data_IF_516175543489
#
_entry.id   IF_516175543489
#
_cell.length_a   1.000
_cell.length_b   1.000
_cell.length_c   1.000
_cell.angle_alpha   90.00
_cell.angle_beta   90.00
_cell.angle_gamma   90.00
#
_symmetry.space_group_name_H-M   'P 1'
#
loop_
_entity.id
_entity.type
_entity.pdbx_description
1 polymer ?
#
# COMPACT_ATOMS: atom_id res chain seq x y z
N UNK A 1 12.19 -0.82 6.07
CA UNK A 1 11.59 -0.25 4.91
C UNK A 1 10.15 -0.45 5.27
N UNK A 2 9.07 0.98 5.32
CA UNK A 2 7.45 0.40 5.18
C UNK A 2 7.15 0.18 4.28
N UNK A 3 6.64 -0.76 3.83
CA UNK A 3 6.41 -1.69 2.93
C UNK A 3 4.71 -1.75 2.70
N UNK A 4 3.93 -1.24 1.40
CA UNK A 4 2.59 -1.72 0.96
C UNK A 4 2.16 -2.22 -0.12
N UNK A 5 1.18 -3.00 0.20
CA UNK A 5 0.64 -3.70 -0.71
C UNK A 5 -0.54 -3.15 -0.77
N UNK A 6 -1.17 -2.98 -2.03
CA UNK A 6 -2.63 -2.62 -2.78
C UNK A 6 -3.10 -3.60 -3.63
N UNK A 7 -4.42 -4.36 -3.17
CA UNK A 7 -4.77 -5.34 -3.71
C UNK A 7 -5.59 -4.59 -4.59
N UNK A 8 -5.55 -4.59 -5.78
CA UNK A 8 -6.84 -3.95 -6.68
C UNK A 8 -7.62 -4.93 -7.39
N UNK A 9 -9.07 -4.98 -7.77
CA UNK A 9 -9.45 -5.82 -8.58
C UNK A 9 -9.51 -5.25 -9.97
N UNK A 10 -9.60 -3.83 -9.85
CA UNK A 10 -9.90 -3.70 -11.49
C UNK A 10 -8.96 -2.78 -11.89
N UNK A 11 -7.98 -1.99 -11.34
CA UNK A 11 -7.17 -1.52 -11.68
C UNK A 11 -6.69 -1.87 -13.18
N UNK A 12 -6.48 -0.98 -14.48
CA UNK A 12 -6.07 -1.90 -15.76
C UNK A 12 -4.54 -2.24 -15.79
N UNK A 13 -4.40 -3.16 -16.36
CA UNK A 13 -2.64 -3.62 -17.02
C UNK A 13 -2.22 -3.02 -18.06
N UNK A 14 -2.85 -2.36 -19.19
CA UNK A 14 -2.28 -1.51 -19.97
C UNK A 14 -2.69 0.02 -20.10
N UNK A 15 -1.97 1.09 -21.01
CA UNK A 15 -1.54 2.31 -20.63
C UNK A 15 -2.79 2.73 -21.30
N UNK A 16 -4.19 2.07 -21.84
CA UNK A 16 -4.82 2.50 -22.70
C UNK A 16 -5.85 3.13 -21.87
N UNK A 17 -5.74 3.67 -20.85
CA UNK A 17 -6.74 4.71 -20.17
C UNK A 17 -6.60 6.12 -20.32
N UNK A 18 -7.50 6.82 -20.21
CA UNK A 18 -7.55 8.67 -19.77
C UNK A 18 -7.24 8.75 -18.33
N UNK A 19 -6.39 10.25 -18.74
CA UNK A 19 -6.22 10.90 -17.46
C UNK A 19 -7.36 11.55 -17.30
N UNK A 20 -8.22 12.05 -17.78
CA UNK A 20 -9.01 12.71 -17.51
C UNK A 20 -10.23 12.03 -17.04
N UNK A 21 -10.09 10.29 -16.86
CA UNK A 21 -11.01 9.37 -16.71
C UNK A 21 -10.62 8.42 -15.93
N UNK A 22 -9.66 8.68 -14.69
CA UNK A 22 -8.80 7.92 -13.86
C UNK A 22 -9.93 6.55 -13.07
N UNK A 23 -11.23 7.20 -12.72
CA UNK A 23 -12.09 6.11 -12.16
C UNK A 23 -12.75 5.09 -13.07
N UNK A 24 -13.59 5.89 -14.34
CA UNK A 24 -13.80 5.02 -15.35
C UNK A 24 -12.85 3.93 -16.26
N UNK A 25 -11.78 4.46 -17.24
CA UNK A 25 -11.38 4.05 -18.21
C UNK A 25 -10.37 3.45 -17.35
N UNK A 26 -9.46 4.20 -16.36
CA UNK A 26 -8.75 3.20 -15.63
C UNK A 26 -8.57 2.31 -14.04
N UNK A 27 -10.00 1.96 -14.38
CA UNK A 27 -10.45 0.91 -13.65
C UNK A 27 -10.36 1.27 -12.24
N UNK A 28 -10.20 2.60 -11.14
CA UNK A 28 -10.12 3.42 -9.94
C UNK A 28 -8.59 3.49 -10.10
N UNK A 29 -8.08 4.03 -11.06
CA UNK A 29 -6.19 4.58 -10.80
C UNK A 29 -6.69 5.41 -10.12
N UNK A 30 -7.33 6.70 -10.12
CA UNK A 30 -7.66 7.48 -9.07
C UNK A 30 -7.54 7.07 -7.73
N UNK A 31 -8.14 5.97 -7.11
CA UNK A 31 -7.57 5.60 -5.98
C UNK A 31 -6.18 4.90 -5.70
N UNK A 32 -5.91 4.25 -6.48
CA UNK A 32 -4.37 3.95 -6.72
C UNK A 32 -3.35 4.38 -6.72
N UNK A 33 -3.88 5.94 -7.30
CA UNK A 33 -2.89 7.17 -7.06
C UNK A 33 -2.67 7.88 -6.04
N UNK A 34 -4.20 7.89 -5.47
CA UNK A 34 -4.20 8.35 -3.68
C UNK A 34 -3.07 7.22 -2.68
N UNK A 35 -3.23 6.30 -2.72
CA UNK A 35 -2.97 5.29 -2.34
C UNK A 35 -0.91 5.25 -2.31
N UNK A 36 -0.58 5.60 -3.16
CA UNK A 36 0.64 5.92 -3.37
C UNK A 36 1.17 7.31 -3.47
N UNK A 37 0.30 8.28 -3.26
CA UNK A 37 0.59 9.45 -3.18
C UNK A 37 0.86 9.08 -1.30
N UNK A 38 -0.27 9.13 -0.25
CA UNK A 38 -0.19 9.15 0.88
C UNK A 38 0.99 7.82 1.26
N UNK A 39 1.47 6.69 0.87
CA UNK A 39 2.48 6.19 1.07
C UNK A 39 3.82 6.88 1.26
N UNK A 40 4.05 7.34 -0.44
CA UNK A 40 5.62 8.56 -0.51
C UNK A 40 5.63 9.85 -0.16
N UNK A 41 4.62 10.54 0.09
CA UNK A 41 4.79 11.44 0.14
C UNK A 41 4.62 12.61 1.91
N UNK A 42 4.88 13.09 1.88
CA UNK A 42 5.13 14.21 3.12
C UNK A 42 4.84 15.93 2.34
N UNK A 43 4.56 16.64 3.09
CA UNK A 43 4.43 18.18 2.68
C UNK A 43 5.39 19.01 1.71
N UNK A 44 6.77 18.69 2.49
CA UNK A 44 7.82 19.03 1.28
C UNK A 44 8.73 17.91 1.02
N UNK A 45 8.71 16.75 1.11
CA UNK A 45 9.35 15.60 0.78
C UNK A 45 8.95 13.95 0.13
N UNK A 46 9.66 13.49 0.04
CA UNK A 46 9.76 11.84 -0.02
C UNK A 46 9.68 10.87 1.34
N UNK A 47 8.71 9.82 1.61
CA UNK A 47 9.55 9.01 2.64
C UNK A 47 10.23 8.06 1.94
N UNK A 48 11.73 8.34 1.90
CA UNK A 48 12.68 7.27 1.67
C UNK A 48 13.01 6.50 1.77
N UNK A 49 12.19 5.99 3.08
CA UNK A 49 12.04 4.62 3.49
C UNK A 49 10.47 3.89 3.65
N UNK A 50 10.35 3.95 2.45
CA UNK A 50 8.92 3.80 2.22
C UNK A 50 8.91 3.31 0.73
N UNK A 51 7.95 2.17 0.43
CA UNK A 51 7.85 1.84 -1.20
C UNK A 51 6.19 1.01 -0.91
N UNK A 52 5.08 1.24 -1.70
CA UNK A 52 4.16 0.81 -2.22
C UNK A 52 4.38 -0.28 -3.37
N UNK A 53 3.97 -1.87 -3.44
CA UNK A 53 3.27 -2.54 -4.43
C UNK A 53 1.77 -2.61 -4.69
N UNK A 54 1.57 -1.81 -6.00
CA UNK A 54 0.06 -2.43 -6.33
C UNK A 54 0.03 -3.36 -7.48
N UNK A 55 -0.91 -4.39 -6.85
CA UNK A 55 -1.31 -5.89 -7.75
C UNK A 55 -2.72 -5.32 -8.24
N UNK A 56 -2.10 -5.28 -9.71
CA UNK A 56 -3.57 -4.89 -10.57
C UNK A 56 -3.73 -5.58 -11.30
N UNK A 57 -5.32 -5.88 -11.37
CA UNK A 57 -5.70 -7.12 -11.41
C UNK A 57 -6.67 -6.81 -12.51
N UNK A 58 -7.19 -5.63 -12.73
CA UNK A 58 -7.57 -5.21 -14.27
C UNK A 58 -7.61 -5.89 -15.64
N UNK A 59 -8.44 -5.94 -16.55
CA UNK A 59 -8.27 -6.30 -17.52
C UNK A 59 -6.88 -5.17 -18.59
N UNK A 60 -6.48 -5.48 -19.74
CA UNK A 60 -6.27 -6.59 -20.04
C UNK A 60 -4.83 -7.81 -20.07
N UNK A 61 -4.26 -7.55 -19.61
CA UNK A 61 -2.96 -8.69 -19.01
C UNK A 61 -2.57 -8.75 -17.38
N UNK A 62 -3.68 -9.04 -16.62
CA UNK A 62 -3.81 -9.09 -15.01
C UNK A 62 -2.52 -10.73 -14.77
N UNK A 63 -2.44 -10.54 -13.73
CA UNK A 63 -1.86 -9.93 -12.80
C UNK A 63 -0.73 -9.15 -13.46
N UNK A 64 -0.16 -7.59 -12.70
CA UNK A 64 0.86 -6.92 -13.12
C UNK A 64 1.34 -5.87 -11.33
N UNK A 65 2.00 -6.45 -11.36
CA UNK A 65 2.55 -5.85 -9.92
C UNK A 65 3.49 -3.68 -10.46
N UNK A 66 2.95 -3.19 -9.88
CA UNK A 66 2.98 -1.47 -10.24
C UNK A 66 3.75 -1.43 -9.08
N UNK A 67 5.45 -1.25 -8.76
CA UNK A 67 5.96 -0.67 -7.49
C UNK A 67 6.46 0.62 -7.41
N UNK A 68 6.81 1.17 -6.80
CA UNK A 68 7.01 2.91 -6.21
C UNK A 68 7.86 2.66 -5.05
N UNK A 69 9.46 2.68 -5.21
CA UNK A 69 10.44 3.34 -4.20
C UNK A 69 10.44 4.30 -3.89
N UNK A 70 10.20 5.17 -2.56
CA UNK A 70 10.35 6.39 -2.28
C UNK A 70 12.20 6.53 -2.12
N UNK A 71 13.28 5.83 -2.01
CA UNK A 71 14.56 6.65 -2.01
C UNK A 71 14.94 6.58 -3.74
N UNK A 72 14.23 5.95 -4.85
CA UNK A 72 14.35 6.29 -5.57
C UNK A 72 13.91 7.02 -6.83
N UNK A 73 12.47 7.48 -5.79
CA UNK A 73 11.88 8.19 -7.24
C UNK A 73 11.96 9.39 -7.09
N UNK A 74 11.91 9.80 -8.69
CA UNK A 74 12.65 11.38 -9.20
C UNK A 74 11.69 11.99 -10.72
N UNK A 75 11.45 13.05 -9.95
CA UNK A 75 10.62 13.53 -11.12
C UNK A 75 8.54 13.20 -11.42
N UNK A 76 8.53 13.13 -10.03
CA UNK A 76 6.90 12.71 -9.51
C UNK A 76 6.43 13.31 -8.66
N UNK A 77 5.51 14.42 -9.02
CA UNK A 77 4.45 15.23 -8.65
C UNK A 77 3.51 14.39 -7.76
N UNK A 78 3.14 14.63 -6.27
CA UNK A 78 2.01 14.24 -5.40
C UNK A 78 0.59 14.31 -5.82
N UNK A 79 0.35 14.34 -6.79
CA UNK A 79 -0.92 14.42 -7.45
C UNK A 79 -1.40 13.45 -8.29
N UNK A 80 -3.03 13.37 -8.28
CA UNK A 80 -3.29 11.92 -8.71
C UNK A 80 -2.68 11.50 -10.29
N UNK A 81 -3.07 12.63 -11.27
CA UNK A 81 -3.13 13.04 -12.80
C UNK A 81 -1.16 12.71 -13.39
N UNK A 82 -0.38 13.13 -12.42
CA UNK A 82 0.91 12.95 -12.70
C UNK A 82 1.21 11.53 -12.45
N UNK A 83 1.08 11.16 -10.79
CA UNK A 83 1.48 9.35 -10.42
C UNK A 83 0.38 8.24 -11.44
N UNK A 84 -0.45 8.85 -11.83
CA UNK A 84 -1.40 7.92 -12.98
C UNK A 84 -0.62 8.02 -14.57
N UNK A 85 -0.33 9.18 -15.06
CA UNK A 85 0.45 9.70 -16.19
C UNK A 85 2.08 8.74 -16.10
N UNK A 86 2.70 8.79 -14.85
CA UNK A 86 4.26 7.80 -14.94
C UNK A 86 3.49 6.86 -14.88
N UNK A 87 2.90 5.92 -14.37
CA UNK A 87 1.87 4.29 -14.54
C UNK A 87 1.88 4.03 -15.72
N UNK A 88 1.01 4.70 -16.83
CA UNK A 88 0.73 5.11 -17.97
C UNK A 88 2.17 4.86 -18.38
N UNK A 89 2.72 6.08 -18.44
CA UNK A 89 4.47 5.69 -19.44
C UNK A 89 5.07 4.49 -19.26
N UNK A 90 4.82 3.98 -17.50
CA UNK A 90 5.57 2.64 -17.17
C UNK A 90 5.64 1.49 -17.91
N UNK A 91 3.72 1.50 -18.09
CA UNK A 91 2.97 0.37 -18.65
C UNK A 91 3.36 0.56 -19.95
N UNK A 92 3.87 1.52 -20.55
CA UNK A 92 3.75 1.76 -22.12
C UNK A 92 5.21 1.40 -22.21
N UNK A 93 6.19 1.14 -21.72
CA UNK A 93 7.33 0.87 -21.47
C UNK A 93 8.04 2.14 -22.15
N UNK A 94 7.55 3.14 -22.44
CA UNK A 94 7.66 4.81 -23.58
C UNK A 94 9.40 5.47 -22.35
N UNK A 95 9.39 5.23 -20.82
CA UNK A 95 10.02 6.21 -20.37
C UNK A 95 10.33 5.71 -18.56
N UNK A 96 11.78 5.41 -18.44
CA UNK A 96 12.09 4.35 -17.37
C UNK A 96 12.02 5.68 -16.01
N UNK A 97 11.56 5.60 -15.13
CA UNK A 97 12.04 5.83 -13.31
C UNK A 97 12.44 4.92 -12.91
N UNK A 98 13.69 5.45 -11.96
CA UNK A 98 14.09 4.50 -11.26
C UNK A 98 13.57 4.25 -9.80
N UNK A 99 12.31 4.48 -9.67
CA UNK A 99 12.02 4.33 -8.30
C UNK A 99 10.60 3.44 -9.18
N UNK A 100 10.51 3.22 -10.11
CA UNK A 100 9.05 2.65 -10.83
C UNK A 100 9.10 1.02 -11.27
N UNK A 101 8.73 0.30 -10.79
CA UNK A 101 8.79 -1.04 -11.66
C UNK A 101 7.68 -1.47 -12.05
N UNK A 102 7.96 -2.43 -13.35
CA UNK A 102 6.39 -2.87 -13.46
C UNK A 102 7.53 -4.40 -13.81
N UNK A 103 6.46 -5.28 -13.17
CA UNK A 103 6.55 -7.17 -13.02
C UNK A 103 5.35 -7.53 -13.65
N UNK A 104 5.22 -8.83 -14.42
CA UNK A 104 4.42 -9.84 -14.49
C UNK A 104 4.15 -10.86 -13.23
N UNK A 105 3.73 -10.50 -12.38
CA UNK A 105 3.34 -11.38 -10.99
C UNK A 105 2.32 -10.99 -10.55
N UNK A 106 2.06 -12.37 -9.84
CA UNK A 106 0.96 -12.24 -9.07
C UNK A 106 0.99 -12.09 -7.89
N UNK A 107 -0.34 -11.97 -6.79
CA UNK A 107 -0.55 -11.18 -5.62
C UNK A 107 0.13 -12.30 -4.69
N UNK A 108 0.66 -14.10 -4.92
CA UNK A 108 1.26 -14.97 -4.29
C UNK A 108 2.54 -14.87 -4.51
N UNK A 109 3.20 -14.60 -5.60
CA UNK A 109 4.60 -14.62 -5.98
C UNK A 109 5.50 -13.27 -5.00
N UNK A 110 4.44 -11.92 -5.48
CA UNK A 110 4.73 -10.48 -4.36
C UNK A 110 4.70 -11.31 -3.11
N UNK A 111 3.93 -11.73 -2.46
CA UNK A 111 4.09 -12.36 -0.97
C UNK A 111 5.50 -12.93 -0.67
N UNK A 112 5.37 -14.35 -1.39
CA UNK A 112 6.46 -14.78 -1.38
C UNK A 112 7.94 -14.48 -1.45
N UNK A 113 7.79 -13.69 -2.04
CA UNK A 113 8.99 -12.62 -2.57
C UNK A 113 9.74 -11.89 -0.82
N UNK A 114 8.23 -11.48 -0.23
CA UNK A 114 8.40 -10.51 0.62
C UNK A 114 8.95 -11.39 1.51
N UNK A 115 7.97 -12.34 1.67
CA UNK A 115 8.21 -13.33 3.06
C UNK A 115 9.81 -13.59 2.89
N UNK A 116 10.39 -14.66 1.77
CA UNK A 116 11.78 -14.94 1.54
C UNK A 116 12.59 -13.95 2.21
N UNK A 117 12.24 -13.04 1.99
CA UNK A 117 13.11 -11.76 2.39
C UNK A 117 12.70 -11.36 4.04
N UNK A 118 11.98 -11.98 4.72
CA UNK A 118 12.15 -12.06 6.34
C UNK A 118 11.09 -10.77 6.43
N UNK A 119 10.34 -10.33 5.68
CA UNK A 119 9.60 -9.40 6.44
C UNK A 119 8.23 -10.06 6.94
N UNK A 120 7.77 -9.36 7.88
CA UNK A 120 6.27 -9.67 8.55
C UNK A 120 5.21 -8.81 8.35
N UNK A 121 4.16 -9.50 8.02
CA UNK A 121 2.90 -8.90 7.20
C UNK A 121 1.95 -8.54 8.08
N UNK A 122 1.32 -7.11 8.24
CA UNK A 122 -0.23 -7.21 8.59
C UNK A 122 -0.99 -7.15 7.99
N UNK A 123 -2.26 -7.61 7.94
CA UNK A 123 -3.46 -7.68 7.15
C UNK A 123 -4.50 -6.67 7.65
N UNK A 124 -4.63 -5.74 6.61
CA UNK A 124 -6.00 -4.98 7.25
C UNK A 124 -7.12 -5.52 7.16
N UNK A 125 -8.01 -5.91 8.39
CA UNK A 125 -9.10 -6.50 8.65
C UNK A 125 -10.32 -5.53 10.04
N UNK A 126 -11.18 -5.84 9.28
CA UNK A 126 -12.25 -4.75 10.19
C UNK A 126 -12.49 -5.30 11.63
N UNK A 127 -11.62 -7.08 11.99
CA UNK A 127 -11.93 -7.58 12.54
C UNK A 127 -10.40 -8.20 13.58
N UNK A 128 -9.42 -7.29 12.74
CA UNK A 128 -7.91 -7.41 13.21
C UNK A 128 -8.06 -6.91 14.65
N UNK A 129 -6.87 -6.71 15.31
CA UNK A 129 -6.21 -6.32 16.64
C UNK A 129 -6.58 -4.75 16.47
N UNK A 130 -6.71 -4.08 17.71
CA UNK A 130 -6.97 -2.54 17.34
C UNK A 130 -5.37 -1.86 17.39
N UNK A 131 -4.85 -1.33 16.26
CA UNK A 131 -3.54 -0.91 16.18
C UNK A 131 -3.39 -0.34 17.37
N UNK A 132 -3.82 0.85 18.02
CA UNK A 132 -3.53 1.02 19.56
C UNK A 132 -2.81 0.06 20.35
N UNK A 133 -3.28 -1.33 20.39
CA UNK A 133 -2.43 -2.17 21.12
C UNK A 133 -1.54 -2.93 20.70
N UNK A 134 -1.16 -2.41 19.25
CA UNK A 134 -0.24 -3.43 18.75
C UNK A 134 1.04 -2.15 18.52
N UNK A 135 2.49 -3.04 19.35
CA UNK A 135 3.65 -2.73 18.43
C UNK A 135 4.26 -3.01 17.25
N UNK A 136 3.68 -1.55 16.43
CA UNK A 136 4.17 -2.14 15.27
C UNK A 136 5.89 -2.33 14.55
N UNK A 137 6.03 -3.51 13.78
CA UNK A 137 7.40 -3.23 13.72
C UNK A 137 7.52 -3.07 12.28
N UNK A 138 8.68 -1.89 12.38
CA UNK A 138 9.06 -1.00 12.04
C UNK A 138 9.48 -1.56 10.42
N UNK A 139 9.93 -3.18 10.19
CA UNK A 139 10.26 -3.45 9.17
C UNK A 139 8.76 -4.37 8.44
N UNK A 140 8.14 -3.98 7.93
CA UNK A 140 6.58 -4.81 8.03
C UNK A 140 6.25 -4.26 6.39
N UNK A 141 5.72 -5.18 6.26
CA UNK A 141 4.51 -5.25 4.75
C UNK A 141 3.09 -4.77 5.27
N UNK A 142 2.78 -3.91 5.04
CA UNK A 142 1.16 -3.81 5.30
C UNK A 142 0.15 -4.18 4.19
N UNK A 143 -1.03 -5.02 4.22
CA UNK A 143 -1.36 -5.48 2.61
C UNK A 143 -2.84 -5.01 3.25
N UNK A 144 -3.60 -4.34 2.20
CA UNK A 144 -4.90 -3.44 1.85
C UNK A 144 -5.64 -4.43 0.67
N UNK A 145 -6.77 -4.04 0.68
CA UNK A 145 -7.59 -4.14 -0.48
C UNK A 145 -7.75 -2.58 -0.97
N UNK A 146 -8.60 -2.71 -2.22
CA UNK A 146 -9.17 -1.82 -2.70
C UNK A 146 -10.67 -1.33 -1.91
N UNK A 147 -11.64 -0.58 -2.67
CA UNK A 147 -12.68 -0.47 -2.44
C UNK A 147 -13.77 -1.83 -2.15
N UNK A 148 -13.30 -2.84 -2.92
CA UNK A 148 -14.13 -4.27 -2.73
C UNK A 148 -13.47 -4.88 -1.80
N UNK A 149 -12.32 -4.35 -0.84
CA UNK A 149 -11.44 -5.33 -0.03
C UNK A 149 -10.51 -6.47 -0.30
N UNK A 150 -9.40 -6.35 0.29
CA UNK A 150 -8.67 -8.10 0.34
C UNK A 150 -9.46 -9.22 0.21
N UNK A 151 -9.62 -10.24 -1.15
CA UNK A 151 -10.50 -10.87 -1.59
C UNK A 151 -10.09 -12.56 -0.46
N UNK A 152 -10.92 -12.99 -0.03
CA UNK A 152 -10.86 -14.70 1.01
C UNK A 152 -9.51 -15.25 0.89
N UNK A 153 -9.24 -15.02 -0.49
CA UNK A 153 -8.60 -16.48 -0.66
C UNK A 153 -6.71 -15.56 -0.69
N UNK A 154 -6.74 -14.43 -1.22
CA UNK A 154 -5.53 -13.58 -0.98
C UNK A 154 -5.16 -13.53 0.40
N UNK A 155 -6.32 -12.70 0.94
CA UNK A 155 -5.77 -13.29 2.60
C UNK A 155 -5.57 -14.14 3.32
N UNK A 156 -6.33 -15.43 3.14
CA UNK A 156 -5.49 -17.01 3.43
C UNK A 156 -4.15 -17.06 3.42
N UNK A 157 -3.88 -16.71 2.03
CA UNK A 157 -2.48 -16.90 1.18
C UNK A 157 -1.53 -16.22 2.05
N UNK A 158 -1.45 -14.91 2.31
CA UNK A 158 -0.67 -14.02 3.30
C UNK A 158 -0.73 -14.83 4.88
N UNK A 159 -1.79 -15.11 5.07
CA UNK A 159 -2.09 -15.70 6.70
C UNK A 159 -1.56 -17.46 6.81
N UNK A 160 -0.36 -17.90 5.43
CA UNK A 160 0.36 -18.76 5.77
C UNK A 160 1.75 -18.44 6.02
N UNK A 161 2.28 -17.34 5.89
CA UNK A 161 3.31 -16.45 6.65
C UNK A 161 3.43 -15.85 8.13
N UNK A 162 4.37 -15.07 8.72
CA UNK A 162 4.48 -14.46 9.70
C UNK A 162 3.59 -13.28 9.73
N UNK A 163 2.58 -13.23 10.30
CA UNK A 163 1.42 -11.92 10.12
C UNK A 163 0.56 -11.64 11.50
N UNK A 164 0.03 -10.35 11.60
CA UNK A 164 -0.93 -10.29 12.11
C UNK A 164 -2.15 -9.78 11.90
N UNK A 165 -3.01 -9.70 11.97
CA UNK A 165 -4.41 -8.98 11.79
C UNK A 165 -4.83 -7.65 12.34
N UNK A 166 -4.34 -6.80 11.46
CA UNK A 166 -4.67 -5.41 12.44
C UNK A 166 -5.92 -4.89 12.03
N UNK A 167 -6.64 -3.62 13.15
CA UNK A 167 -7.51 -2.93 12.71
C UNK A 167 -7.30 -1.89 13.03
N UNK A 168 -7.83 -0.79 12.27
CA UNK A 168 -7.91 0.25 12.50
C UNK A 168 -9.08 1.43 13.44
N UNK A 169 -9.29 0.82 14.00
CA UNK A 169 -10.82 1.38 14.76
C UNK A 169 -12.12 0.79 14.22
N UNK A 170 -13.03 1.31 15.14
CA UNK A 170 -14.49 0.74 14.65
C UNK A 170 -14.81 1.67 12.75
N UNK A 171 -14.22 2.19 12.49
CA UNK A 171 -14.45 3.34 11.63
C UNK A 171 -14.07 2.41 10.33
N UNK A 172 -14.82 2.28 9.10
CA UNK A 172 -13.90 1.99 7.75
C UNK A 172 -13.45 3.31 7.04
N UNK A 173 -12.20 2.86 6.89
CA UNK A 173 -11.40 4.34 6.17
C UNK A 173 -11.52 3.90 4.49
N UNK A 174 -11.24 4.66 3.86
CA UNK A 174 -10.68 4.19 2.61
C UNK A 174 -9.29 4.00 2.39
N UNK A 175 -8.86 3.32 1.30
CA UNK A 175 -7.30 2.14 1.59
C UNK A 175 -6.49 3.15 1.81
N UNK A 176 -6.53 4.65 1.23
CA UNK A 176 -5.32 5.93 1.05
C UNK A 176 -5.49 6.35 2.44
N UNK A 177 -6.72 6.79 3.24
CA UNK A 177 -6.52 6.93 4.58
C UNK A 177 -5.63 5.86 5.25
N UNK A 178 -6.02 4.46 5.54
CA UNK A 178 -5.88 3.53 5.88
C UNK A 178 -4.24 3.63 6.00
N UNK A 179 -3.58 4.06 4.84
CA UNK A 179 -2.16 4.03 4.34
C UNK A 179 -1.74 5.16 5.51
N UNK A 180 -2.23 6.43 5.04
CA UNK A 180 -1.61 7.81 6.14
C UNK A 180 -1.77 7.21 7.75
N UNK A 181 -2.74 6.59 8.25
CA UNK A 181 -3.13 6.09 9.91
C UNK A 181 -2.01 5.32 9.94
N UNK A 182 -1.25 4.30 9.13
CA UNK A 182 -0.49 3.66 9.42
C UNK A 182 1.05 4.68 9.42
N UNK A 183 1.24 5.06 8.49
CA UNK A 183 2.57 6.17 8.58
C UNK A 183 2.45 6.93 10.00
N UNK A 184 1.33 7.63 10.37
CA UNK A 184 0.95 8.58 11.64
C UNK A 184 1.25 7.09 13.10
N UNK A 185 1.05 6.08 13.25
CA UNK A 185 1.49 5.57 14.00
C UNK A 185 2.82 4.82 13.94
N UNK A 186 3.31 4.85 12.61
CA UNK A 186 4.90 4.06 12.76
C UNK A 186 5.86 5.29 12.78
N UNK A 187 5.34 6.78 12.66
CA UNK A 187 5.96 7.79 12.96
C UNK A 187 5.92 8.18 14.44
N UNK A 188 5.12 8.13 15.21
CA UNK A 188 4.74 7.85 16.38
C UNK A 188 4.78 7.26 17.56
N UNK A 189 6.07 6.32 18.05
CA UNK A 189 6.11 5.31 18.39
C UNK A 189 5.91 5.38 20.00
N UNK A 190 6.38 6.54 20.71
CA UNK A 190 6.20 6.76 21.84
C UNK A 190 5.19 7.20 22.35
N UNK A 191 4.08 7.64 21.73
CA UNK A 191 2.84 8.28 22.37
C UNK A 191 2.24 6.58 22.83
N UNK A 192 2.06 5.38 22.62
CA UNK A 192 1.71 4.44 22.99
C UNK A 192 2.54 3.99 25.00
N UNK A 193 3.78 4.31 24.64
CA UNK A 193 4.44 4.24 26.26
C UNK A 193 3.62 4.68 27.33
N UNK A 194 3.31 6.25 27.00
CA UNK A 194 3.00 7.06 27.92
C UNK A 194 1.43 6.93 28.73
N UNK A 195 0.16 6.02 27.75
CA UNK A 195 -0.72 5.88 27.86
C UNK A 195 -0.54 4.55 29.06
N UNK A 196 0.04 3.91 28.66
CA UNK A 196 0.95 2.59 29.80
C UNK A 196 1.07 2.75 31.12
N UNK A 197 1.74 3.78 31.23
CA UNK A 197 2.37 4.21 32.59
C UNK A 197 1.33 4.63 33.62
N UNK A 198 0.07 5.51 32.80
CA UNK A 198 -1.03 5.80 33.48
C UNK A 198 -1.97 4.98 33.79
N UNK A 199 -2.15 3.64 33.55
CA UNK A 199 -2.60 2.68 33.98
C UNK A 199 -2.37 2.10 35.14
N UNK A 200 -0.76 1.86 35.26
CA UNK A 200 -0.09 1.57 36.28
C UNK A 200 0.05 2.42 37.72
N UNK A 201 -0.50 3.76 37.20
CA UNK A 201 -0.45 4.89 38.75
C UNK A 201 -1.52 4.65 39.63
N UNK A 202 -2.72 3.70 38.90
CA UNK A 202 -4.12 3.68 39.38
C UNK A 202 -4.76 2.62 40.20
N UNK A 203 -3.56 1.86 40.53
CA UNK A 203 -3.22 0.43 41.23
C UNK A 203 -2.77 0.85 43.09
#
# INVERSE_FOLDING_TARGET
>A
MKQFILYTSKAVTSPDFSLDDLPGSGGRMDLVARCICNALWISHDLRRDSCIHVVACGSPNPPVVISFYGNMLRDVSPDERNIAAWIKKALAKKRKNPGISIRKLSFQQLVEELASAGNFFYILHEQGRDISEVKLKVDSVFVLGDHIGLPEKEEKFVAQFEHDKLSLGTTSYLASQCVTVLHYELDNPKKKLSMNAYEDCKG
#
